data_IF_482228797549
#
_entry.id   IF_482228797549
#
_cell.length_a   1.000
_cell.length_b   1.000
_cell.length_c   1.000
_cell.angle_alpha   90.00
_cell.angle_beta   90.00
_cell.angle_gamma   90.00
#
_symmetry.space_group_name_H-M   'P 1'
#
loop_
_entity.id
_entity.type
_entity.pdbx_description
1 polymer ?
#
# COMPACT_ATOMS: atom_id res chain seq x y z
N UNK A 1 -51.21 5.48 -28.01
CA UNK A 1 -49.81 5.65 -27.83
C UNK A 1 -49.62 3.99 -27.27
N UNK A 2 -48.35 3.45 -27.68
CA UNK A 2 -48.20 2.27 -27.51
C UNK A 2 -46.97 2.37 -26.18
N UNK A 3 -47.01 1.87 -25.20
CA UNK A 3 -46.42 1.96 -24.11
C UNK A 3 -44.42 0.72 -24.03
N UNK A 4 -43.62 1.76 -24.39
CA UNK A 4 -42.40 1.21 -25.00
C UNK A 4 -42.33 0.05 -23.57
N UNK A 5 -42.10 -0.83 -23.43
CA UNK A 5 -41.14 -2.17 -22.77
C UNK A 5 -40.18 -1.53 -22.16
N UNK A 6 -40.08 -1.67 -20.95
CA UNK A 6 -38.06 -1.53 -20.14
C UNK A 6 -37.78 -2.33 -20.10
N UNK A 7 -36.27 -2.14 -20.35
CA UNK A 7 -35.19 -3.33 -20.51
C UNK A 7 -35.14 -4.37 -19.41
N UNK A 8 -35.50 -4.40 -18.55
CA UNK A 8 -35.85 -5.55 -17.76
C UNK A 8 -36.53 -6.63 -18.40
N UNK A 9 -37.78 -6.41 -18.84
CA UNK A 9 -38.75 -6.78 -19.58
C UNK A 9 -38.81 -7.70 -20.93
N UNK A 10 -37.19 -7.21 -21.34
CA UNK A 10 -36.89 -7.17 -22.78
C UNK A 10 -35.66 -8.74 -22.27
N UNK A 11 -34.92 -8.16 -21.36
CA UNK A 11 -33.71 -9.31 -20.76
C UNK A 11 -34.53 -10.70 -19.48
N UNK A 12 -35.74 -10.27 -19.31
CA UNK A 12 -36.27 -11.99 -19.17
C UNK A 12 -36.78 -12.52 -20.20
N UNK A 13 -37.20 -11.63 -21.26
CA UNK A 13 -37.85 -12.55 -22.25
C UNK A 13 -36.82 -13.43 -23.02
N UNK A 14 -35.41 -12.60 -23.14
CA UNK A 14 -34.27 -13.07 -23.80
C UNK A 14 -33.88 -14.47 -23.15
N UNK A 15 -33.65 -13.86 -21.53
CA UNK A 15 -33.28 -15.39 -20.79
C UNK A 15 -34.30 -16.60 -20.98
N UNK A 16 -35.70 -16.17 -21.26
CA UNK A 16 -36.24 -17.55 -21.28
C UNK A 16 -36.08 -18.38 -22.62
N UNK A 17 -36.12 -17.35 -23.57
CA UNK A 17 -35.87 -18.02 -24.80
C UNK A 17 -34.50 -19.00 -25.35
N UNK A 18 -33.00 -18.49 -24.29
CA UNK A 18 -32.24 -19.09 -24.51
C UNK A 18 -31.98 -20.51 -23.47
N UNK A 19 -32.57 -21.05 -22.93
CA UNK A 19 -32.66 -22.30 -21.91
C UNK A 19 -32.64 -23.44 -22.61
N UNK A 20 -32.16 -23.88 -23.46
CA UNK A 20 -32.43 -25.20 -23.97
C UNK A 20 -31.22 -25.97 -24.56
N UNK A 21 -29.78 -25.20 -24.03
CA UNK A 21 -28.35 -25.69 -24.40
C UNK A 21 -27.58 -25.16 -23.35
N UNK A 22 -26.47 -26.69 -22.99
CA UNK A 22 -25.55 -26.66 -21.56
C UNK A 22 -24.46 -25.46 -22.25
N UNK A 23 -24.07 -25.71 -23.05
CA UNK A 23 -22.64 -25.10 -24.07
C UNK A 23 -23.28 -23.29 -23.89
N UNK A 24 -24.34 -23.19 -24.05
CA UNK A 24 -24.60 -21.52 -23.90
C UNK A 24 -24.95 -21.11 -23.07
N UNK A 25 -25.42 -21.89 -21.38
CA UNK A 25 -25.16 -21.69 -19.74
C UNK A 25 -24.05 -21.73 -19.80
N UNK A 26 -22.83 -22.72 -20.28
CA UNK A 26 -21.56 -22.26 -19.86
C UNK A 26 -20.51 -20.52 -20.69
N UNK A 27 -20.76 -20.81 -22.00
CA UNK A 27 -20.36 -19.61 -22.26
C UNK A 27 -21.09 -18.12 -21.78
N UNK A 28 -22.28 -17.92 -21.13
CA UNK A 28 -22.60 -17.37 -20.29
C UNK A 28 -21.92 -16.92 -18.98
N UNK A 29 -21.64 -18.32 -18.23
CA UNK A 29 -20.87 -18.22 -17.07
C UNK A 29 -19.59 -17.63 -17.05
N UNK A 30 -19.35 -18.11 -18.47
CA UNK A 30 -18.03 -17.49 -18.71
C UNK A 30 -17.86 -16.22 -19.04
N UNK A 31 -18.77 -15.54 -19.92
CA UNK A 31 -19.02 -14.50 -20.03
C UNK A 31 -18.99 -13.12 -19.08
N UNK A 32 -19.94 -13.96 -17.60
CA UNK A 32 -20.34 -13.01 -16.80
C UNK A 32 -19.00 -12.70 -15.81
N UNK A 33 -18.11 -14.19 -15.28
CA UNK A 33 -16.94 -14.40 -15.06
C UNK A 33 -15.60 -13.39 -15.16
N UNK A 34 -15.85 -13.32 -16.65
CA UNK A 34 -15.31 -12.32 -17.61
C UNK A 34 -15.54 -10.84 -16.98
N UNK A 35 -16.91 -10.59 -17.47
CA UNK A 35 -16.86 -9.14 -17.07
C UNK A 35 -17.58 -8.57 -15.66
N UNK A 36 -17.08 -8.88 -14.18
CA UNK A 36 -17.18 -8.18 -13.46
C UNK A 36 -16.48 -9.14 -12.05
N UNK A 37 -15.38 -8.95 -12.55
CA UNK A 37 -14.54 -8.75 -10.87
C UNK A 37 -15.09 -7.55 -10.44
N UNK A 38 -15.72 -6.82 -10.07
CA UNK A 38 -15.93 -5.35 -9.64
C UNK A 38 -15.10 -5.06 -8.51
N UNK A 39 -13.99 -4.40 -9.09
CA UNK A 39 -12.94 -4.02 -8.21
C UNK A 39 -13.43 -3.08 -7.16
N UNK A 40 -14.03 -3.34 -5.25
CA UNK A 40 -14.36 -2.67 -4.47
C UNK A 40 -13.66 -1.75 -4.17
N UNK A 41 -14.15 -0.41 -3.90
CA UNK A 41 -13.47 0.60 -3.19
C UNK A 41 -12.72 0.29 -1.98
N UNK A 42 -11.68 0.95 -1.51
CA UNK A 42 -10.95 0.30 -0.18
C UNK A 42 -10.74 1.89 0.60
N UNK A 43 -10.83 2.29 1.43
CA UNK A 43 -9.93 3.79 1.90
C UNK A 43 -9.07 2.87 3.27
N UNK A 44 -7.96 3.43 2.79
CA UNK A 44 -6.68 3.14 3.41
C UNK A 44 -5.96 4.15 4.03
N UNK A 45 -4.97 3.79 4.82
CA UNK A 45 -3.75 5.02 5.15
C UNK A 45 -2.44 3.74 5.77
N UNK A 46 -1.73 4.03 4.92
CA UNK A 46 -0.50 3.13 4.63
C UNK A 46 0.81 3.36 5.22
N UNK A 47 0.69 4.71 5.84
CA UNK A 47 2.12 5.45 6.95
C UNK A 47 1.68 5.71 8.40
N UNK A 48 1.42 4.56 9.21
CA UNK A 48 1.33 5.02 10.31
C UNK A 48 2.79 4.74 11.27
N UNK A 49 3.23 5.19 12.01
CA UNK A 49 4.15 5.03 12.97
C UNK A 49 3.37 4.55 14.05
N UNK A 50 4.10 3.15 14.67
CA UNK A 50 4.00 3.34 16.40
C UNK A 50 4.94 3.89 17.50
N UNK A 51 4.75 3.41 18.90
CA UNK A 51 5.99 3.69 19.72
C UNK A 51 7.10 3.31 19.72
N UNK A 52 6.48 2.11 18.85
CA UNK A 52 8.23 1.67 18.29
C UNK A 52 9.05 2.42 17.64
N UNK A 53 9.14 3.29 16.54
CA UNK A 53 9.74 3.77 16.25
C UNK A 53 10.12 5.44 16.44
N UNK A 54 9.31 6.07 16.69
CA UNK A 54 8.44 7.31 16.95
C UNK A 54 7.70 7.50 18.29
N UNK A 55 8.13 7.41 19.51
CA UNK A 55 8.15 7.28 20.61
C UNK A 55 6.48 8.62 20.71
N UNK A 56 6.00 9.58 20.46
CA UNK A 56 5.08 10.37 20.63
C UNK A 56 3.90 9.61 20.60
N UNK A 57 3.74 8.35 20.30
CA UNK A 57 2.41 7.47 20.01
C UNK A 57 2.23 6.91 21.45
N UNK A 58 3.23 7.02 22.38
CA UNK A 58 3.02 6.18 23.33
C UNK A 58 2.52 7.68 24.55
N UNK A 59 1.40 7.65 24.63
CA UNK A 59 0.44 7.86 25.68
C UNK A 59 0.10 7.19 27.07
N UNK A 60 1.21 7.76 28.53
CA UNK A 60 1.02 6.78 29.35
C UNK A 60 -0.63 6.80 29.52
N UNK A 61 -0.87 5.55 30.12
CA UNK A 61 -2.07 4.99 30.78
C UNK A 61 -3.22 5.07 29.19
N UNK A 62 -2.42 5.12 28.47
CA UNK A 62 -3.05 4.57 27.05
C UNK A 62 -2.53 3.11 26.25
N UNK A 63 -3.41 2.34 26.30
CA UNK A 63 -2.94 0.72 25.39
C UNK A 63 -3.05 1.63 23.56
N UNK A 64 -2.17 1.88 23.18
CA UNK A 64 -2.28 2.39 21.85
C UNK A 64 -2.78 1.39 20.67
N UNK A 65 -2.14 0.17 20.83
CA UNK A 65 -3.10 -0.79 19.26
C UNK A 65 -4.14 -0.63 19.71
N UNK A 66 -5.25 -0.98 20.78
CA UNK A 66 -6.70 -1.43 20.70
C UNK A 66 -6.74 0.57 19.86
N UNK A 67 -6.06 1.67 20.64
CA UNK A 67 -6.76 3.03 20.31
C UNK A 67 -6.36 3.05 19.15
N UNK A 68 -5.35 2.64 17.89
CA UNK A 68 -5.48 2.91 16.86
C UNK A 68 -6.66 2.68 16.26
N UNK A 69 -6.78 1.18 16.28
CA UNK A 69 -7.59 0.07 15.42
C UNK A 69 -9.06 0.69 15.76
N UNK A 70 -9.13 1.36 17.11
CA UNK A 70 -10.63 2.02 17.10
C UNK A 70 -10.94 3.39 16.18
N UNK A 71 -9.49 3.88 16.40
CA UNK A 71 -9.86 5.09 15.88
C UNK A 71 -9.95 5.13 13.91
N UNK A 72 -9.06 3.95 13.64
CA UNK A 72 -9.07 3.47 12.13
C UNK A 72 -10.61 3.24 11.80
N UNK A 73 -11.35 2.41 12.60
CA UNK A 73 -12.61 2.34 12.44
C UNK A 73 -13.31 3.65 12.22
N UNK A 74 -13.24 4.26 13.29
CA UNK A 74 -14.41 5.28 13.76
C UNK A 74 -14.07 6.62 12.50
N UNK A 75 -13.21 6.05 11.66
CA UNK A 75 -12.45 7.10 10.19
C UNK A 75 -12.95 6.44 9.25
N UNK A 76 -13.44 5.00 9.57
CA UNK A 76 -14.09 4.49 8.11
C UNK A 76 -12.90 3.55 7.35
N UNK A 77 -11.55 3.81 7.72
CA UNK A 77 -10.72 3.25 7.20
C UNK A 77 -11.01 1.35 7.18
N UNK A 78 -10.59 1.01 5.56
CA UNK A 78 -10.88 -0.51 5.21
C UNK A 78 -9.43 -1.12 5.86
N UNK A 79 -7.87 -0.28 5.55
CA UNK A 79 -6.93 -1.06 5.83
C UNK A 79 -6.15 0.09 6.38
N UNK A 80 -4.92 0.07 7.46
CA UNK A 80 -3.55 0.06 7.53
C UNK A 80 -2.74 -0.03 7.15
N UNK A 81 -1.75 0.52 7.41
CA UNK A 81 -0.02 -0.25 7.64
C UNK A 81 0.71 0.30 8.45
N UNK A 82 1.16 -0.52 9.39
CA UNK A 82 2.45 -0.41 10.04
C UNK A 82 3.82 -0.33 8.90
N UNK A 83 4.48 1.52 9.44
CA UNK A 83 5.55 1.58 8.71
C UNK A 83 6.36 2.04 9.39
N UNK A 84 6.58 1.70 10.84
CA UNK A 84 8.09 1.71 11.74
C UNK A 84 9.15 1.90 10.82
N UNK A 85 9.99 3.22 11.64
CA UNK A 85 11.34 2.71 11.08
C UNK A 85 12.32 1.33 11.51
N UNK A 86 12.36 1.21 10.82
CA UNK A 86 13.13 -0.17 10.94
C UNK A 86 12.79 -1.21 12.69
N UNK A 87 11.64 -0.94 12.49
CA UNK A 87 10.85 -2.36 13.71
C UNK A 87 9.56 -2.68 12.90
N UNK A 88 9.32 -4.16 13.78
CA UNK A 88 8.17 -4.52 13.52
C UNK A 88 7.49 -5.26 14.93
N UNK A 89 7.86 -3.98 15.80
CA UNK A 89 7.77 -4.42 17.49
C UNK A 89 5.99 -4.29 17.96
N UNK A 90 5.29 -3.72 16.95
CA UNK A 90 4.05 -2.95 17.31
C UNK A 90 2.86 -3.62 16.15
N UNK A 91 3.66 -4.68 15.29
CA UNK A 91 2.35 -5.72 14.10
C UNK A 91 1.42 -6.27 15.00
N UNK A 92 2.45 -7.46 15.33
CA UNK A 92 1.39 -8.25 16.09
C UNK A 92 0.38 -7.69 17.29
N UNK A 93 0.63 -6.65 18.08
CA UNK A 93 0.10 -6.32 19.06
C UNK A 93 -1.37 -5.54 17.98
N UNK A 94 -0.73 -4.60 17.11
CA UNK A 94 -1.87 -4.09 16.53
C UNK A 94 -3.07 -5.37 15.68
N UNK A 95 -2.12 -6.13 15.20
CA UNK A 95 -3.39 -7.32 14.59
C UNK A 95 -3.88 -7.98 15.18
N UNK A 96 -3.69 -8.05 16.52
CA UNK A 96 -4.62 -8.76 17.92
C UNK A 96 -5.01 -8.02 17.80
N UNK A 97 -5.15 -6.79 18.45
CA UNK A 97 -6.23 -5.40 18.22
C UNK A 97 -7.59 -5.53 17.31
N UNK A 98 -6.89 -5.84 16.12
CA UNK A 98 -7.50 -5.70 14.82
C UNK A 98 -8.75 -7.56 14.90
N UNK A 99 -8.35 -7.83 15.55
CA UNK A 99 -8.62 -9.36 15.43
C UNK A 99 -10.00 -9.29 15.32
N UNK A 100 -10.94 -8.61 16.25
CA UNK A 100 -12.11 -9.20 15.77
C UNK A 100 -12.98 -7.95 15.40
N UNK A 101 -12.28 -6.95 13.88
CA UNK A 101 -12.94 -5.88 13.42
C UNK A 101 -13.02 -6.35 11.73
N UNK A 102 -13.59 -5.54 10.90
CA UNK A 102 -12.86 -5.43 9.73
C UNK A 102 -12.03 -4.73 9.03
N UNK A 103 -11.24 -4.63 9.90
CA UNK A 103 -9.85 -3.59 9.21
C UNK A 103 -8.87 -4.27 8.94
N UNK A 104 -8.19 -4.13 7.71
CA UNK A 104 -7.29 -5.04 7.46
C UNK A 104 -5.87 -4.27 8.24
N UNK A 105 -4.95 -5.17 8.82
CA UNK A 105 -3.18 -4.81 9.31
C UNK A 105 -2.96 -5.36 7.80
N UNK A 106 -1.86 -3.91 7.86
CA UNK A 106 -0.44 -4.37 6.46
C UNK A 106 0.71 -4.42 7.30
N UNK A 107 1.22 -5.44 7.54
CA UNK A 107 2.98 -4.91 7.99
C UNK A 107 3.91 -4.51 7.37
N UNK A 108 4.80 -3.56 7.97
CA UNK A 108 5.89 -2.97 7.24
C UNK A 108 6.44 -2.16 8.08
N UNK A 109 7.27 -1.78 7.33
CA UNK A 109 8.32 -1.29 7.44
C UNK A 109 8.91 0.33 6.70
N UNK A 110 9.35 1.18 7.58
CA UNK A 110 9.91 2.57 6.36
C UNK A 110 11.52 2.32 7.22
N UNK A 111 12.64 2.58 5.57
CA UNK A 111 13.48 2.28 5.33
C UNK A 111 14.11 3.40 4.70
N UNK A 112 15.68 3.92 5.11
CA UNK A 112 16.12 5.03 4.12
C UNK A 112 17.18 4.73 3.76
N UNK A 113 17.62 4.78 2.34
CA UNK A 113 19.01 4.25 1.82
C UNK A 113 19.49 5.53 0.75
N UNK A 114 20.57 4.71 -0.10
CA UNK A 114 21.09 6.42 -0.82
C UNK A 114 20.55 5.37 -2.68
N UNK A 115 20.91 6.45 -3.41
CA UNK A 115 20.35 6.51 -4.62
C UNK A 115 21.07 7.16 -4.85
N UNK A 116 21.80 7.09 -6.10
CA UNK A 116 23.18 8.32 -6.75
C UNK A 116 23.42 9.46 -5.61
N UNK A 117 23.44 10.46 -5.44
CA UNK A 117 24.04 11.72 -5.00
C UNK A 117 23.19 11.70 -3.37
N UNK A 118 21.51 10.87 -4.02
CA UNK A 118 20.42 11.20 -3.05
C UNK A 118 21.07 9.83 -1.74
N UNK A 119 21.25 10.69 -0.45
CA UNK A 119 21.29 9.91 0.62
C UNK A 119 19.99 9.50 2.00
N UNK A 120 18.98 10.04 1.20
CA UNK A 120 17.54 10.07 1.95
C UNK A 120 16.71 9.58 0.98
N UNK A 121 16.80 8.58 0.74
CA UNK A 121 15.66 7.77 -0.06
C UNK A 121 15.04 7.09 1.27
N UNK A 122 13.52 7.34 0.55
CA UNK A 122 11.95 6.95 2.13
C UNK A 122 11.90 5.71 1.35
N UNK A 123 12.01 4.21 1.51
CA UNK A 123 11.07 3.65 0.97
C UNK A 123 9.73 2.86 2.11
N UNK A 124 9.06 2.68 2.06
CA UNK A 124 7.47 1.93 2.63
C UNK A 124 7.91 0.42 2.19
N UNK A 125 8.15 -0.61 2.73
CA UNK A 125 8.67 -1.47 2.59
C UNK A 125 7.06 -2.45 3.08
N UNK A 126 6.18 -2.70 2.23
CA UNK A 126 4.38 -3.94 2.62
C UNK A 126 5.06 -5.21 2.84
N UNK A 127 4.48 -5.59 3.46
CA UNK A 127 4.38 -7.34 3.55
C UNK A 127 2.69 -7.55 3.40
N UNK A 128 2.85 -9.58 3.27
CA UNK A 128 1.53 -10.22 3.27
C UNK A 128 1.47 -10.25 4.93
N UNK A 129 -0.33 -10.09 5.28
CA UNK A 129 -0.51 -10.18 6.62
C UNK A 129 -0.16 -11.28 7.30
N UNK A 130 0.98 -12.36 7.02
CA UNK A 130 0.89 -13.32 7.80
C UNK A 130 2.31 -13.25 7.85
N UNK A 131 3.38 -12.07 7.79
CA UNK A 131 4.35 -11.49 8.70
C UNK A 131 3.73 -10.68 10.12
N UNK A 132 4.76 -11.19 10.83
CA UNK A 132 4.94 -10.88 12.20
C UNK A 132 6.12 -9.29 12.64
N UNK A 133 6.22 -9.48 13.84
CA UNK A 133 7.42 -9.21 14.24
C UNK A 133 8.52 -9.60 13.88
N UNK A 134 9.11 -11.42 13.85
CA UNK A 134 9.81 -11.88 13.75
C UNK A 134 10.81 -12.00 11.98
N UNK A 135 9.43 -11.91 11.15
CA UNK A 135 9.50 -11.69 9.77
C UNK A 135 9.98 -10.53 9.39
N UNK A 136 9.77 -9.38 9.84
CA UNK A 136 10.30 -7.97 9.49
C UNK A 136 12.08 -8.10 10.34
N UNK A 137 12.03 -8.59 11.31
CA UNK A 137 13.14 -8.87 12.04
C UNK A 137 13.98 -9.14 11.19
N UNK A 138 13.84 -10.54 10.55
CA UNK A 138 14.55 -10.99 9.57
C UNK A 138 15.17 -10.37 8.12
N UNK A 139 14.06 -9.22 7.68
CA UNK A 139 13.90 -8.70 6.70
C UNK A 139 15.14 -7.59 6.85
N UNK A 140 15.01 -6.60 7.98
CA UNK A 140 16.01 -6.16 8.65
C UNK A 140 17.34 -7.05 8.91
N UNK A 141 17.53 -7.52 9.22
CA UNK A 141 19.06 -8.34 9.41
C UNK A 141 20.04 -8.96 8.29
N UNK A 142 18.50 -9.64 6.80
CA UNK A 142 19.32 -9.55 5.50
C UNK A 142 19.23 -8.38 4.80
N UNK A 143 19.09 -7.03 5.21
CA UNK A 143 19.67 -5.79 4.92
C UNK A 143 20.88 -5.29 5.41
N UNK A 144 21.22 -6.18 6.48
CA UNK A 144 23.02 -5.79 7.32
C UNK A 144 22.82 -4.96 8.18
N UNK A 145 21.42 -4.98 8.61
CA UNK A 145 21.43 -4.10 9.81
C UNK A 145 21.68 -4.84 11.48
N UNK A 146 22.20 -4.42 12.25
CA UNK A 146 22.01 -5.04 13.36
C UNK A 146 21.09 -4.82 14.53
N UNK A 147 20.65 -5.77 14.80
CA UNK A 147 19.49 -5.22 16.12
C UNK A 147 19.94 -4.23 17.01
N UNK A 148 20.64 -3.54 16.95
CA UNK A 148 20.95 -2.59 17.83
C UNK A 148 20.46 -1.33 17.46
N UNK A 149 20.46 -1.64 15.88
CA UNK A 149 19.95 0.00 14.96
C UNK A 149 18.36 -0.16 14.64
N UNK A 150 17.77 -1.13 15.70
CA UNK A 150 16.03 -1.56 15.23
C UNK A 150 15.35 -0.31 15.68
N UNK A 151 14.54 0.38 15.03
CA UNK A 151 13.42 1.57 15.58
C UNK A 151 14.40 2.98 15.19
N UNK A 152 16.17 2.92 14.72
CA UNK A 152 16.54 4.34 14.57
C UNK A 152 16.32 4.30 13.46
N UNK A 153 15.42 5.80 13.19
CA UNK A 153 15.35 6.25 12.18
C UNK A 153 16.53 7.11 11.56
N UNK A 154 17.44 7.16 11.96
CA UNK A 154 18.33 8.26 11.25
C UNK A 154 19.51 6.89 10.88
N UNK A 155 19.83 5.67 10.88
CA UNK A 155 20.25 4.64 9.98
C UNK A 155 19.64 4.73 8.50
N UNK A 156 20.95 4.27 8.37
CA UNK A 156 21.30 4.68 6.38
C UNK A 156 21.37 3.14 6.04
N UNK A 157 20.79 2.39 5.46
CA UNK A 157 20.64 0.67 4.81
C UNK A 157 21.96 1.47 3.95
N UNK A 158 23.50 0.72 3.86
CA UNK A 158 24.34 0.31 3.53
C UNK A 158 24.32 -0.54 2.34
N UNK A 159 23.65 -1.15 1.46
CA UNK A 159 23.65 -1.62 0.74
C UNK A 159 23.28 -0.81 -1.03
N UNK A 160 23.80 -1.40 -2.42
CA UNK A 160 23.29 -1.05 -3.25
C UNK A 160 21.77 -1.00 -3.44
N UNK A 161 21.38 -0.04 -4.41
CA UNK A 161 19.67 -0.01 -3.95
C UNK A 161 18.81 -0.92 -4.94
N UNK A 162 19.65 -1.81 -5.64
CA UNK A 162 19.57 -2.82 -6.14
C UNK A 162 19.26 -3.76 -5.26
N UNK A 163 20.33 -4.25 -4.53
CA UNK A 163 20.47 -5.46 -3.71
C UNK A 163 19.08 -5.25 -2.56
N UNK A 164 19.08 -3.83 -2.18
CA UNK A 164 17.84 -3.80 -1.36
C UNK A 164 16.08 -4.11 -1.80
N UNK A 165 15.86 -4.07 -2.98
CA UNK A 165 15.13 -4.27 -4.10
C UNK A 165 14.79 -5.32 -3.93
N UNK A 166 16.31 -6.36 -3.96
CA UNK A 166 16.25 -7.92 -4.02
C UNK A 166 15.90 -8.38 -2.81
N UNK A 167 16.28 -8.01 -1.98
CA UNK A 167 16.00 -8.57 -0.35
C UNK A 167 14.55 -8.21 0.03
N UNK A 168 14.28 -6.86 -0.44
CA UNK A 168 12.24 -6.15 0.02
C UNK A 168 11.34 -7.73 -1.27
N UNK A 169 11.87 -8.18 -2.06
CA UNK A 169 11.47 -8.89 -3.52
C UNK A 169 11.20 -10.86 -2.53
N UNK A 170 12.64 -10.88 -2.12
CA UNK A 170 12.93 -12.15 -1.58
C UNK A 170 11.91 -12.60 -0.02
N UNK A 171 11.39 -11.62 0.62
CA UNK A 171 11.13 -11.57 1.90
C UNK A 171 9.45 -11.37 1.46
N UNK A 172 8.86 -11.38 -0.20
CA UNK A 172 7.49 -11.61 -0.70
C UNK A 172 7.16 -9.99 -0.71
N UNK A 173 7.87 -8.83 -0.15
CA UNK A 173 7.35 -7.70 0.11
C UNK A 173 7.06 -6.20 -0.96
N UNK A 174 6.72 -5.57 -1.46
CA UNK A 174 6.50 -4.11 -2.12
C UNK A 174 7.17 -3.27 -1.72
N UNK A 175 7.76 -2.67 -2.22
CA UNK A 175 8.19 -1.19 -1.94
C UNK A 175 7.48 0.30 -2.63
N UNK A 176 7.22 1.12 -1.88
CA UNK A 176 6.98 2.41 -1.87
C UNK A 176 7.65 3.75 -1.98
N UNK A 177 8.34 4.43 -2.55
CA UNK A 177 9.03 5.82 -2.50
C UNK A 177 8.21 6.28 -2.02
N UNK A 178 8.78 6.95 -0.83
CA UNK A 178 7.65 8.19 0.13
C UNK A 178 8.07 9.62 0.84
N UNK A 179 7.42 10.39 0.35
CA UNK A 179 8.18 11.94 0.55
C UNK A 179 9.09 11.95 -0.24
N UNK A 180 9.36 11.81 -1.27
CA UNK A 180 10.18 11.75 -2.31
C UNK A 180 10.01 13.26 -2.88
N UNK A 181 8.88 14.16 -3.19
CA UNK A 181 8.46 15.37 -2.69
C UNK A 181 8.56 16.42 -1.98
N UNK A 182 9.60 16.23 -1.22
CA UNK A 182 9.73 17.07 -0.12
C UNK A 182 10.78 17.60 -0.05
N UNK A 183 12.44 17.11 -0.91
CA UNK A 183 13.39 17.60 -0.74
C UNK A 183 13.91 18.01 -2.38
N UNK A 184 14.48 19.07 -3.01
CA UNK A 184 14.69 19.27 -4.43
C UNK A 184 15.93 17.93 -4.12
N UNK A 185 16.30 17.11 -3.29
CA UNK A 185 17.60 16.08 -3.34
C UNK A 185 17.02 14.88 -3.82
N UNK A 186 15.82 14.95 -2.60
CA UNK A 186 14.58 13.57 -3.44
C UNK A 186 14.17 13.52 -4.64
N UNK A 187 13.60 14.89 -4.69
CA UNK A 187 13.10 14.64 -6.25
C UNK A 187 14.18 14.47 -7.34
N UNK A 188 14.94 15.04 -7.22
CA UNK A 188 15.97 14.96 -8.38
C UNK A 188 16.37 13.11 -8.87
N UNK A 189 16.55 12.40 -7.66
CA UNK A 189 16.25 10.64 -8.15
C UNK A 189 14.65 10.03 -8.62
N UNK A 190 13.75 10.94 -8.34
CA UNK A 190 12.37 10.32 -8.65
C UNK A 190 12.63 9.89 -10.02
N UNK A 191 13.18 10.67 -11.06
CA UNK A 191 13.66 10.10 -12.61
C UNK A 191 14.28 8.55 -12.82
N UNK A 192 15.37 8.51 -12.22
CA UNK A 192 15.98 7.03 -11.73
C UNK A 192 15.01 6.11 -11.28
N UNK A 193 14.08 6.31 -10.22
CA UNK A 193 12.86 5.42 -10.07
C UNK A 193 12.49 5.24 -10.88
N UNK A 194 11.15 5.82 -11.48
CA UNK A 194 10.78 5.90 -12.32
C UNK A 194 11.22 5.08 -13.82
N UNK A 195 12.51 5.43 -14.23
CA UNK A 195 13.03 4.76 -15.35
C UNK A 195 13.81 4.14 -15.30
N UNK A 196 14.46 3.70 -14.21
CA UNK A 196 15.74 2.79 -14.32
C UNK A 196 15.30 1.27 -13.07
N UNK A 197 14.28 2.11 -12.68
CA UNK A 197 14.21 1.08 -11.85
C UNK A 197 11.83 0.50 -11.18
N UNK A 198 11.54 1.22 -12.38
CA UNK A 198 10.07 0.70 -12.42
C UNK A 198 9.29 1.34 -11.57
N UNK A 199 9.37 2.43 -10.85
CA UNK A 199 8.33 2.66 -9.79
C UNK A 199 7.14 3.58 -10.50
N UNK A 200 5.94 3.32 -10.03
CA UNK A 200 4.63 3.68 -10.51
C UNK A 200 4.18 4.37 -9.84
N UNK A 201 4.67 3.84 -8.26
CA UNK A 201 3.52 4.17 -7.54
C UNK A 201 4.24 4.99 -6.29
N UNK A 202 3.65 6.09 -5.42
CA UNK A 202 4.69 7.31 -5.12
C UNK A 202 3.66 7.45 -3.74
N UNK A 203 3.81 7.88 -2.68
CA UNK A 203 3.53 8.30 -1.46
C UNK A 203 4.06 9.89 -1.47
N UNK A 204 3.25 10.90 -2.27
CA UNK A 204 3.78 12.47 -2.30
C UNK A 204 3.34 13.05 -0.66
N UNK A 205 3.76 13.92 -0.06
CA UNK A 205 4.14 15.27 0.80
C UNK A 205 3.05 15.77 0.46
N UNK A 206 3.14 16.74 -0.66
CA UNK A 206 2.21 17.78 -1.23
C UNK A 206 1.58 17.19 -2.55
N UNK A 207 0.00 17.61 -2.50
CA UNK A 207 -0.83 17.22 -3.46
C UNK A 207 -0.21 17.55 -5.14
N UNK A 208 0.19 18.60 -4.68
CA UNK A 208 0.45 19.51 -5.90
C UNK A 208 1.55 18.57 -6.96
N UNK A 209 2.55 17.97 -6.68
CA UNK A 209 3.42 17.49 -6.49
C UNK A 209 3.16 16.45 -7.88
N UNK A 210 2.09 16.12 -7.97
CA UNK A 210 1.02 15.33 -8.90
C UNK A 210 1.96 15.86 -10.38
N UNK A 211 1.59 17.33 -10.78
CA UNK A 211 2.32 17.95 -11.89
C UNK A 211 3.18 17.84 -12.11
N UNK A 212 4.42 17.54 -11.52
CA UNK A 212 5.94 17.17 -11.83
C UNK A 212 5.54 16.01 -12.18
N UNK A 213 4.95 14.87 -12.01
CA UNK A 213 5.12 13.54 -12.62
C UNK A 213 4.03 13.64 -14.09
N UNK A 214 2.99 14.27 -14.09
CA UNK A 214 2.11 14.60 -15.44
C UNK A 214 3.14 15.27 -16.89
N UNK A 215 3.68 16.18 -16.14
CA UNK A 215 4.84 17.34 -16.98
C UNK A 215 5.75 16.32 -17.26
N UNK A 216 6.78 15.24 -16.84
CA UNK A 216 7.65 14.41 -17.12
C UNK A 216 7.45 13.52 -18.26
N UNK A 217 6.66 12.96 -17.60
CA UNK A 217 5.90 10.98 -17.90
C UNK A 217 4.39 11.19 -18.11
N UNK A 218 3.85 12.45 -19.65
CA UNK A 218 2.34 12.56 -19.79
C UNK A 218 1.59 11.21 -20.52
N UNK A 219 2.76 10.37 -20.63
CA UNK A 219 1.87 9.12 -21.51
C UNK A 219 2.27 7.81 -20.63
N UNK A 220 2.39 7.99 -19.55
CA UNK A 220 2.53 6.60 -18.08
C UNK A 220 1.60 7.83 -17.15
N UNK A 221 0.92 6.30 -16.16
CA UNK A 221 -0.62 6.29 -15.89
C UNK A 221 0.39 6.29 -13.87
N UNK A 222 0.32 6.74 -13.27
CA UNK A 222 0.96 6.59 -11.67
C UNK A 222 -0.42 6.40 -11.12
N UNK A 223 -0.19 5.85 -9.63
CA UNK A 223 -0.46 6.03 -8.50
C UNK A 223 0.45 6.52 -7.50
N UNK A 224 -0.23 7.82 -7.35
CA UNK A 224 -0.19 8.95 -6.23
C UNK A 224 -0.75 9.46 -5.04
N UNK A 225 -0.37 8.62 -4.39
CA UNK A 225 -0.69 8.21 -2.93
C UNK A 225 -0.10 9.78 -2.10
N UNK A 226 -1.23 10.34 -0.84
CA UNK A 226 -0.93 10.77 0.11
C UNK A 226 -1.53 10.50 1.41
N UNK A 227 -0.66 10.20 2.63
CA UNK A 227 -0.73 8.71 3.72
C UNK A 227 -0.88 10.48 4.50
N UNK A 228 -1.31 9.41 6.07
CA UNK A 228 -1.02 10.15 7.29
C UNK A 228 -0.17 10.97 8.01
N UNK A 229 1.12 10.03 7.42
CA UNK A 229 2.36 9.90 8.45
C UNK A 229 2.37 10.03 9.79
N UNK A 230 1.30 9.19 10.27
CA UNK A 230 0.64 9.26 11.71
C UNK A 230 1.64 9.17 12.97
N UNK A 231 2.40 10.22 13.27
CA UNK A 231 3.32 9.75 14.70
C UNK A 231 2.19 10.00 15.91
N UNK A 232 1.49 10.67 16.09
CA UNK A 232 0.11 10.71 17.14
C UNK A 232 -1.02 9.63 16.69
N UNK A 233 -2.08 9.47 17.88
CA UNK A 233 -2.84 8.53 17.84
C UNK A 233 -4.06 9.70 16.43
N UNK A 234 -4.33 10.99 16.89
CA UNK A 234 -5.18 11.88 16.39
C UNK A 234 -4.92 11.79 14.75
N UNK A 235 -3.66 12.03 14.20
CA UNK A 235 -3.41 11.93 13.16
C UNK A 235 -3.61 10.77 12.20
N UNK A 236 -3.82 9.73 12.65
CA UNK A 236 -4.13 8.55 11.84
C UNK A 236 -5.55 8.49 11.18
N UNK A 237 -5.20 7.95 9.84
CA UNK A 237 -6.43 8.56 8.71
C UNK A 237 -6.39 9.95 8.72
N UNK A 238 -5.56 11.33 8.85
CA UNK A 238 -5.41 12.57 8.67
C UNK A 238 -5.68 12.63 6.94
N UNK A 239 -5.37 12.00 6.53
CA UNK A 239 -4.87 11.63 4.85
C UNK A 239 -5.36 10.24 4.78
N UNK A 240 -6.10 9.94 4.08
CA UNK A 240 -5.97 8.45 2.98
C UNK A 240 -5.96 8.41 1.89
N UNK A 241 -6.17 7.61 1.59
CA UNK A 241 -5.96 7.26 -0.03
C UNK A 241 -7.12 6.06 -0.51
N UNK A 242 -8.42 6.46 -1.37
CA UNK A 242 -9.47 5.83 -1.90
C UNK A 242 -8.82 4.93 -3.29
N UNK A 243 -8.73 3.90 -3.32
CA UNK A 243 -8.21 2.79 -4.10
C UNK A 243 -9.73 1.90 -4.70
N UNK A 244 -9.51 1.33 -5.95
CA UNK A 244 -10.42 0.48 -6.68
C UNK A 244 -8.67 -0.47 -6.36
N UNK A 245 -9.37 -1.81 -5.34
CA UNK A 245 -8.78 -2.87 -5.95
C UNK A 245 -9.55 -4.16 -6.19
N UNK A 246 -8.55 -4.89 -6.93
CA UNK A 246 -9.23 -6.00 -7.50
C UNK A 246 -9.63 -7.25 -6.25
N UNK A 247 -8.19 -7.38 -5.54
CA UNK A 247 -8.79 -8.26 -4.34
C UNK A 247 -8.22 -7.16 -2.90
N UNK A 248 -8.79 -7.85 -1.57
CA UNK A 248 -8.40 -6.60 -0.68
C UNK A 248 -6.94 -7.34 -0.03
N UNK A 249 -6.30 -6.61 0.72
CA UNK A 249 -5.38 -6.80 1.24
C UNK A 249 -3.62 -6.59 0.57
N UNK A 250 -2.53 -6.94 1.37
CA UNK A 250 -1.30 -7.19 0.97
C UNK A 250 -1.37 -7.19 -0.62
N UNK A 251 -2.15 -8.32 -1.13
CA UNK A 251 -2.16 -8.96 -2.57
C UNK A 251 -2.86 -7.60 -3.43
N UNK A 252 -3.78 -7.21 -2.66
CA UNK A 252 -4.24 -6.03 -3.84
C UNK A 252 -3.65 -4.44 -4.03
N UNK A 253 -2.88 -4.43 -3.02
CA UNK A 253 -1.59 -3.61 -2.34
C UNK A 253 -0.72 -3.57 -3.36
N UNK A 254 0.38 -5.02 -3.51
CA UNK A 254 1.31 -4.96 -4.21
C UNK A 254 0.49 -5.01 -5.89
N UNK A 255 -0.45 -5.15 -6.24
CA UNK A 255 -0.70 -4.91 -7.75
C UNK A 255 -0.79 -2.93 -7.99
N UNK A 256 -1.19 -2.28 -6.82
CA UNK A 256 -1.14 -0.98 -7.53
C UNK A 256 0.26 -0.70 -7.28
N UNK A 257 1.22 -0.86 -6.50
CA UNK A 257 2.24 -0.56 -6.19
C UNK A 257 3.56 -1.02 -6.88
N UNK A 258 2.98 -2.29 -7.24
CA UNK A 258 4.02 -3.44 -8.14
C UNK A 258 4.90 -2.31 -9.22
N UNK A 259 6.43 -2.52 -9.07
CA UNK A 259 7.13 -1.87 -10.25
C UNK A 259 7.15 -2.75 -11.48
N UNK A 260 7.04 -1.92 -12.47
CA UNK A 260 6.69 -2.50 -13.93
C UNK A 260 8.93 -2.80 -14.47
N UNK A 261 8.35 -4.17 -14.94
CA UNK A 261 9.56 -4.08 -15.47
C UNK A 261 9.85 -3.94 -16.57
N UNK A 262 10.97 -2.47 -16.55
CA UNK A 262 11.72 -2.58 -17.87
C UNK A 262 11.54 -3.26 -19.07
N UNK A 263 11.13 -2.73 -19.90
CA UNK A 263 11.34 -3.60 -21.42
C UNK A 263 12.72 -3.37 -21.34
N UNK A 264 13.77 -4.47 -21.90
CA UNK A 264 14.61 -3.91 -22.47
C UNK A 264 15.07 -4.31 -23.55
#
# INVERSE_FOLDING_TARGET
>A
MARKKTLSEQVEKETLEASSSPSTKRALRARVEKSSTRRKSYTMDLRIHSPASLGYLGIEGIDTAPAMVRLAKVKGLDMIALTDYYSGDFIDRVVEAARESNLTIIPGTAIRCALNACTDVVLLCFFPEDHGKSEIEAFLEDLGMSRQDFGDRNYLVQRPFEEILEVINNHGGEALPSRMDKTPQRMGVIPTLVEDYGFRAFDLAYGDSEQFFKKRWPKIKFQLFSFSNANALAQVGSRTAKVKLPVSGFAGIKEIVAREALSS
#
